data_IF_330439849088
#
_entry.id   IF_330439849088
#
_cell.length_a   1.000
_cell.length_b   1.000
_cell.length_c   1.000
_cell.angle_alpha   90.00
_cell.angle_beta   90.00
_cell.angle_gamma   90.00
#
_symmetry.space_group_name_H-M   'P 1'
#
loop_
_entity.id
_entity.type
_entity.pdbx_description
1 polymer ?
#
# COMPACT_ATOMS: atom_id res chain seq x y z
N UNK A 1 -0.71 -30.50 6.20
CA UNK A 1 0.07 -29.62 5.60
C UNK A 1 -0.11 -27.92 5.69
N UNK A 2 0.50 -27.09 6.61
CA UNK A 2 -0.09 -25.54 6.28
C UNK A 2 0.39 -25.01 5.22
N UNK A 3 -0.55 -24.43 4.53
CA UNK A 3 -0.27 -24.32 3.29
C UNK A 3 -0.18 -22.42 3.67
N UNK A 4 1.53 -22.55 2.69
CA UNK A 4 2.05 -20.77 2.75
C UNK A 4 0.76 -20.02 1.92
N UNK A 5 0.74 -18.77 1.86
CA UNK A 5 -0.26 -17.53 1.29
C UNK A 5 0.26 -16.60 1.09
N UNK A 6 0.23 -16.28 -0.25
CA UNK A 6 0.44 -14.82 -1.13
C UNK A 6 -0.13 -13.87 -0.66
N UNK A 7 0.21 -12.37 0.05
CA UNK A 7 -0.46 -11.26 -0.12
C UNK A 7 -0.02 -10.20 -1.26
N UNK A 8 -0.41 -9.86 -2.37
CA UNK A 8 -0.27 -9.01 -3.24
C UNK A 8 -0.74 -7.22 -2.81
N UNK A 9 0.06 -6.52 -2.79
CA UNK A 9 0.08 -5.65 -2.10
C UNK A 9 -0.08 -4.28 -3.95
N UNK A 10 -0.51 -3.66 -3.94
CA UNK A 10 -0.92 -3.16 -5.02
C UNK A 10 -0.93 -1.58 -4.39
N UNK A 11 0.14 -0.39 -5.24
CA UNK A 11 0.21 0.95 -5.00
C UNK A 11 -1.18 1.61 -5.60
N UNK A 12 -2.15 2.33 -5.05
CA UNK A 12 -2.78 2.76 -5.87
C UNK A 12 -2.51 3.45 -7.15
N UNK A 13 -3.64 3.92 -8.16
CA UNK A 13 -2.96 4.61 -9.53
C UNK A 13 -3.17 6.13 -9.22
N UNK A 14 -2.12 6.33 -10.23
CA UNK A 14 -2.26 7.91 -10.09
C UNK A 14 -3.42 9.08 -9.63
N UNK A 15 -3.01 9.70 -8.67
CA UNK A 15 -4.18 10.12 -7.92
C UNK A 15 -4.09 12.21 -8.58
N UNK A 16 -6.04 12.12 -9.05
CA UNK A 16 -5.73 13.59 -9.75
C UNK A 16 -5.48 14.93 -8.97
N UNK A 17 -4.88 14.47 -7.54
CA UNK A 17 -4.53 15.90 -6.94
C UNK A 17 -3.29 15.04 -6.18
N UNK A 18 -2.34 16.46 -5.46
CA UNK A 18 -1.27 15.94 -4.64
C UNK A 18 -1.99 15.93 -3.10
N UNK A 19 -0.98 15.03 -2.37
CA UNK A 19 -1.57 15.34 -0.85
C UNK A 19 -1.62 16.34 -0.23
N UNK A 20 -1.01 17.67 -0.49
CA UNK A 20 -0.78 19.18 -0.07
C UNK A 20 -2.48 19.89 -0.98
N UNK A 21 -2.78 19.21 -1.88
CA UNK A 21 -4.11 19.87 -2.46
C UNK A 21 -5.03 19.45 -2.16
N UNK A 22 -5.48 18.08 -1.61
CA UNK A 22 -6.70 17.53 -1.48
C UNK A 22 -6.61 16.41 -0.29
N UNK A 23 -8.00 16.47 0.30
CA UNK A 23 -7.71 15.48 1.69
C UNK A 23 -7.35 13.79 1.19
N UNK A 24 -8.56 13.34 -0.14
CA UNK A 24 -9.33 12.76 -0.53
C UNK A 24 -9.30 12.33 -1.59
N UNK A 25 -8.43 12.68 -2.70
CA UNK A 25 -8.14 12.67 -4.16
C UNK A 25 -9.06 11.25 -4.76
N UNK A 26 -9.42 11.10 -5.90
CA UNK A 26 -9.67 10.07 -6.87
C UNK A 26 -8.53 9.46 -7.74
N UNK A 27 -8.71 8.93 -8.78
CA UNK A 27 -8.19 8.93 -9.72
C UNK A 27 -7.58 9.84 -10.71
N UNK A 28 -6.78 9.87 -11.74
CA UNK A 28 -7.10 11.33 -12.70
C UNK A 28 -7.23 9.81 -14.23
N UNK A 29 -7.56 10.16 -15.38
CA UNK A 29 -7.59 9.33 -16.62
C UNK A 29 -6.41 8.06 -16.42
N UNK A 30 -5.07 8.61 -16.10
CA UNK A 30 -4.12 7.79 -16.16
C UNK A 30 -4.55 6.63 -15.53
N UNK A 31 -4.07 7.43 -13.76
CA UNK A 31 -4.93 6.59 -13.04
C UNK A 31 -5.90 5.55 -13.06
N UNK A 32 -6.58 5.54 -13.75
CA UNK A 32 -7.81 4.86 -13.85
C UNK A 32 -7.65 3.57 -15.01
N UNK A 33 -7.03 4.04 -16.19
CA UNK A 33 -5.84 3.21 -16.99
C UNK A 33 -5.14 1.90 -16.07
N UNK A 34 -4.15 2.84 -15.49
CA UNK A 34 -3.30 2.08 -14.88
C UNK A 34 -4.03 1.03 -13.98
N UNK A 35 -5.41 1.15 -13.00
CA UNK A 35 -6.15 0.49 -12.61
C UNK A 35 -7.04 -0.84 -13.40
N UNK A 36 -7.12 -0.20 -14.72
CA UNK A 36 -7.43 -1.47 -15.23
C UNK A 36 -6.68 -2.45 -15.26
N UNK A 37 -5.29 -2.17 -15.57
CA UNK A 37 -4.11 -2.64 -16.59
C UNK A 37 -3.28 -3.41 -15.40
N UNK A 38 -3.59 -3.20 -13.78
CA UNK A 38 -3.16 -3.96 -13.01
C UNK A 38 -4.38 -4.65 -13.09
N UNK A 39 -5.91 -4.84 -12.46
CA UNK A 39 -6.59 -5.52 -12.62
C UNK A 39 -6.56 -6.62 -13.94
N UNK A 40 -6.23 -6.61 -15.07
CA UNK A 40 -5.95 -7.52 -16.04
C UNK A 40 -4.71 -8.16 -15.82
N UNK A 41 -3.45 -7.89 -15.38
CA UNK A 41 -2.38 -8.58 -14.47
C UNK A 41 -2.82 -9.63 -14.02
N UNK A 42 -3.77 -9.40 -12.68
CA UNK A 42 -4.44 -10.19 -11.08
C UNK A 42 -5.51 -10.86 -11.15
N UNK A 43 -6.29 -10.94 -12.64
CA UNK A 43 -7.56 -11.21 -12.66
C UNK A 43 -7.55 -13.07 -12.85
N UNK A 44 -6.67 -13.70 -13.27
CA UNK A 44 -6.14 -14.80 -13.15
C UNK A 44 -5.59 -15.57 -11.91
N UNK A 45 -5.55 -14.84 -11.20
CA UNK A 45 -5.12 -15.36 -9.58
C UNK A 45 -6.42 -15.96 -8.80
N UNK A 46 -7.86 -15.35 -9.07
CA UNK A 46 -9.26 -15.79 -8.70
C UNK A 46 -9.14 -15.89 -7.15
N UNK A 47 -8.83 -14.87 -5.88
CA UNK A 47 -8.69 -15.45 -5.19
C UNK A 47 -9.46 -14.58 -3.90
N UNK A 48 -10.88 -14.16 -4.33
CA UNK A 48 -11.78 -13.94 -3.84
C UNK A 48 -11.76 -12.67 -2.77
N UNK A 49 -10.09 -12.59 -2.35
CA UNK A 49 -10.27 -11.58 -1.13
C UNK A 49 -9.58 -10.33 -1.64
N UNK A 50 -10.26 -9.45 -1.65
CA UNK A 50 -9.60 -7.83 -2.18
C UNK A 50 -10.23 -7.24 -0.58
N UNK A 51 -8.74 -6.33 -0.27
CA UNK A 51 -8.33 -5.37 0.88
C UNK A 51 -8.84 -4.25 0.40
N UNK A 52 -8.82 -3.19 0.94
CA UNK A 52 -8.45 -1.51 0.09
C UNK A 52 -8.73 -0.69 1.55
N UNK A 53 -7.66 0.35 1.48
CA UNK A 53 -7.66 1.69 2.08
C UNK A 53 -9.31 2.07 1.97
N UNK A 54 -9.12 2.53 2.96
CA UNK A 54 -10.77 3.74 3.29
C UNK A 54 -10.47 5.06 1.96
N UNK A 55 -9.53 5.59 1.66
CA UNK A 55 -9.09 6.46 0.64
C UNK A 55 -9.80 6.19 -0.65
N UNK A 56 -10.21 7.19 -1.27
CA UNK A 56 -10.93 7.19 -2.68
C UNK A 56 -9.97 6.25 -3.77
N UNK A 57 -8.59 7.05 -3.54
CA UNK A 57 -7.83 6.49 -4.91
C UNK A 57 -7.31 4.91 -4.82
N UNK A 58 -7.10 4.38 -3.91
CA UNK A 58 -7.05 2.82 -3.49
C UNK A 58 -8.61 2.46 -3.69
N UNK A 59 -9.81 2.07 -3.35
CA UNK A 59 -11.02 2.05 -3.24
C UNK A 59 -11.18 2.01 -5.15
N UNK A 60 -10.88 3.00 -6.05
CA UNK A 60 -11.24 2.80 -7.39
C UNK A 60 -10.07 2.41 -8.21
N UNK A 61 -9.04 1.89 -7.48
CA UNK A 61 -7.64 1.44 -7.96
C UNK A 61 -8.37 -0.28 -8.15
N UNK A 62 -9.11 -0.81 -6.58
CA UNK A 62 -9.56 -1.68 -6.35
C UNK A 62 -10.86 -2.08 -7.17
N UNK A 63 -11.57 -1.39 -7.62
CA UNK A 63 -12.74 -1.57 -8.59
C UNK A 63 -12.80 -2.59 -9.48
N UNK A 64 -11.84 -2.24 -10.69
CA UNK A 64 -11.52 -2.80 -11.84
C UNK A 64 -11.81 -4.80 -11.75
N UNK A 65 -10.88 -4.75 -10.74
CA UNK A 65 -10.71 -6.47 -10.16
C UNK A 65 -11.29 -6.71 -9.66
N UNK A 66 -12.45 -6.03 -8.44
CA UNK A 66 -13.38 -6.81 -7.57
C UNK A 66 -14.52 -6.73 -8.48
N UNK A 67 -14.52 -5.77 -9.87
CA UNK A 67 -16.13 -6.27 -10.67
C UNK A 67 -15.04 -7.86 -11.30
N UNK A 68 -14.60 -7.95 -11.48
CA UNK A 68 -14.02 -9.40 -12.88
C UNK A 68 -14.75 -10.29 -11.52
N UNK A 69 -14.00 -10.42 -10.58
CA UNK A 69 -14.00 -11.49 -9.38
C UNK A 69 -15.69 -11.80 -8.98
N UNK A 70 -16.38 -10.07 -8.91
CA UNK A 70 -18.00 -10.16 -8.56
C UNK A 70 -17.90 -10.29 -6.81
N UNK A 71 -16.53 -9.70 -6.49
CA UNK A 71 -16.63 -9.15 -5.19
C UNK A 71 -16.64 -8.27 -4.20
N UNK A 72 -16.72 -8.02 -2.94
CA UNK A 72 -17.09 -6.72 -2.52
C UNK A 72 -15.96 -6.54 -2.00
N UNK A 73 -14.51 -5.63 -1.67
CA UNK A 73 -13.60 -5.24 -1.29
C UNK A 73 -13.89 -4.91 0.05
N UNK A 74 -12.86 -5.22 1.41
CA UNK A 74 -12.90 -5.24 2.47
C UNK A 74 -12.16 -3.98 3.20
N UNK A 75 -13.33 -2.84 3.24
CA UNK A 75 -12.30 -1.48 3.29
C UNK A 75 -11.65 -1.80 5.40
N UNK A 76 -10.30 -1.12 5.17
CA UNK A 76 -9.66 -1.52 6.14
C UNK A 76 -8.79 -0.28 6.70
N UNK A 77 -8.86 0.18 8.04
CA UNK A 77 -8.17 1.47 8.32
C UNK A 77 -6.01 0.82 7.99
N UNK A 78 -6.56 0.17 8.70
CA UNK A 78 -4.86 -0.55 8.31
C UNK A 78 -3.60 -0.54 7.28
N UNK A 79 -4.24 -0.70 6.10
CA UNK A 79 -3.64 -0.13 5.11
C UNK A 79 -3.53 0.93 4.58
N UNK A 80 -3.91 1.98 5.52
CA UNK A 80 -4.25 3.49 4.88
C UNK A 80 -2.66 3.81 4.82
N UNK A 81 -2.53 5.35 4.33
CA UNK A 81 -1.27 5.95 3.83
C UNK A 81 -0.81 6.28 5.15
N UNK A 82 0.24 6.81 5.59
CA UNK A 82 0.99 7.42 6.70
C UNK A 82 -0.06 8.49 7.47
N UNK A 83 -0.60 8.92 9.00
CA UNK A 83 -0.81 10.00 9.13
C UNK A 83 -0.56 11.05 8.64
N UNK A 84 -0.48 11.97 8.50
CA UNK A 84 -0.15 13.29 8.67
C UNK A 84 -0.02 14.01 10.31
N UNK A 85 1.26 14.93 10.46
CA UNK A 85 1.52 15.22 11.73
C UNK A 85 0.41 15.87 12.02
N UNK A 86 0.16 16.04 13.57
CA UNK A 86 -0.66 16.77 14.03
C UNK A 86 -0.12 18.27 14.89
N UNK A 87 -1.28 19.11 13.37
CA UNK A 87 -0.98 20.88 13.21
C UNK A 87 0.04 21.10 12.09
N UNK A 88 0.06 20.28 11.17
CA UNK A 88 0.84 20.78 9.97
C UNK A 88 -0.16 20.68 9.10
N UNK A 89 -0.18 22.25 8.50
CA UNK A 89 -1.04 22.65 7.56
C UNK A 89 -1.20 21.21 5.82
N UNK A 90 -2.52 21.59 5.50
CA UNK A 90 -2.33 21.11 4.52
C UNK A 90 -1.38 21.05 2.99
N UNK A 91 -1.16 22.40 3.16
CA UNK A 91 -0.01 23.07 2.25
C UNK A 91 1.65 22.31 2.69
N UNK A 92 1.66 22.44 3.66
CA UNK A 92 3.02 21.54 4.53
C UNK A 92 3.62 20.45 4.45
N UNK A 93 2.57 19.52 4.06
CA UNK A 93 2.38 18.07 4.08
C UNK A 93 3.00 17.42 3.37
N UNK A 94 3.52 17.65 1.85
CA UNK A 94 4.36 17.38 1.14
C UNK A 94 5.65 17.11 1.45
N UNK A 95 6.02 18.83 2.10
CA UNK A 95 6.92 19.14 2.03
C UNK A 95 7.89 18.43 3.50
N UNK A 96 6.86 18.19 4.38
CA UNK A 96 6.99 17.09 5.61
C UNK A 96 6.86 15.74 5.25
N UNK A 97 6.28 15.17 4.39
CA UNK A 97 6.97 13.88 3.87
C UNK A 97 7.91 13.73 2.63
N UNK A 98 8.17 14.56 2.14
CA UNK A 98 9.70 14.80 1.33
C UNK A 98 10.58 14.39 2.56
N UNK A 99 10.73 15.19 3.60
CA UNK A 99 12.19 15.30 4.62
C UNK A 99 11.45 13.74 5.39
N UNK A 100 10.71 13.11 5.72
CA UNK A 100 10.59 11.86 6.55
C UNK A 100 10.94 10.72 5.60
N UNK A 101 10.68 11.11 3.98
CA UNK A 101 11.52 10.00 3.15
C UNK A 101 12.78 9.65 3.47
N UNK A 102 13.12 11.02 3.53
CA UNK A 102 14.70 10.49 3.86
C UNK A 102 15.97 9.81 5.15
N UNK A 103 14.51 9.61 5.76
CA UNK A 103 15.19 9.36 7.23
C UNK A 103 15.06 7.74 7.57
N UNK A 104 14.06 7.12 9.18
CA UNK A 104 13.95 6.51 9.98
C UNK A 104 12.16 6.78 10.25
N UNK A 105 11.71 5.49 10.75
CA UNK A 105 10.64 5.24 11.58
C UNK A 105 11.02 6.15 12.45
N UNK A 106 12.20 4.89 13.42
CA UNK A 106 12.69 5.38 14.48
C UNK A 106 12.68 7.42 14.74
N UNK A 107 13.06 8.37 13.41
CA UNK A 107 13.51 9.52 13.95
C UNK A 107 12.42 9.78 13.90
N UNK A 108 11.18 9.27 13.11
CA UNK A 108 9.73 9.97 13.16
C UNK A 108 8.80 10.12 14.70
N UNK A 109 9.35 9.48 15.40
CA UNK A 109 9.50 8.83 16.79
C UNK A 109 8.21 7.83 17.07
N UNK A 110 8.09 7.29 17.97
CA UNK A 110 7.02 5.86 18.56
C UNK A 110 5.46 5.89 17.51
N UNK A 111 4.61 6.68 17.77
CA UNK A 111 3.31 6.72 17.14
C UNK A 111 3.44 6.37 15.06
N UNK A 112 4.61 6.88 15.20
CA UNK A 112 5.14 6.00 13.68
C UNK A 112 6.09 4.72 13.78
N UNK A 113 6.73 4.56 14.85
CA UNK A 113 6.42 3.29 14.64
C UNK A 113 5.73 2.48 14.97
N UNK A 114 4.40 2.80 15.56
CA UNK A 114 3.41 1.78 16.22
C UNK A 114 2.47 1.94 14.98
N UNK A 115 2.45 2.73 14.04
CA UNK A 115 1.78 2.80 12.41
C UNK A 115 2.77 1.63 11.99
N UNK A 116 4.32 1.61 11.35
CA UNK A 116 4.52 1.08 10.81
C UNK A 116 4.00 -0.77 11.20
N UNK A 117 3.89 -0.84 12.20
CA UNK A 117 4.33 -2.04 13.20
C UNK A 117 2.73 -2.61 13.06
N UNK A 118 1.65 -2.02 13.15
CA UNK A 118 0.52 -2.29 13.27
C UNK A 118 0.19 -2.98 11.59
N UNK A 119 0.80 -2.15 10.28
CA UNK A 119 0.16 -2.76 9.36
C UNK A 119 1.57 -3.66 9.00
N UNK A 120 2.34 -3.53 9.41
CA UNK A 120 3.30 -5.44 9.52
C UNK A 120 2.47 -6.29 10.18
N UNK A 121 1.90 -6.58 11.19
CA UNK A 121 1.10 -7.28 11.62
C UNK A 121 0.03 -7.39 11.36
N UNK A 122 -0.70 -6.66 11.03
CA UNK A 122 -1.72 -6.61 9.78
C UNK A 122 -2.37 -7.28 8.67
N UNK A 123 -0.73 -7.40 7.88
CA UNK A 123 -0.48 -8.16 7.04
C UNK A 123 0.33 -9.44 7.15
N UNK A 124 0.94 -9.78 7.99
CA UNK A 124 1.11 -10.61 9.06
C UNK A 124 0.16 -11.53 9.52
N UNK A 125 -0.95 -11.21 9.58
CA UNK A 125 -2.18 -12.03 10.13
C UNK A 125 -2.99 -12.50 8.93
N UNK A 126 -2.60 -12.29 7.85
CA UNK A 126 -3.82 -12.61 6.60
C UNK A 126 -3.34 -14.12 6.74
N UNK A 127 -4.53 -14.77 6.90
CA UNK A 127 -4.33 -16.65 6.70
C UNK A 127 -4.63 -17.27 5.52
N UNK A 128 -5.33 -15.97 4.17
CA UNK A 128 -5.45 -16.68 2.91
C UNK A 128 -4.80 -15.82 1.73
N UNK A 129 -4.56 -16.24 0.80
CA UNK A 129 -4.47 -15.32 -0.15
C UNK A 129 -4.92 -14.36 -0.61
N UNK A 130 -4.46 -13.16 -0.80
CA UNK A 130 -5.14 -11.68 -0.57
C UNK A 130 -5.00 -10.95 -1.67
N UNK A 131 -5.51 -9.86 -2.45
CA UNK A 131 -4.87 -8.35 -2.80
C UNK A 131 -5.20 -7.38 -2.25
N UNK A 132 -4.04 -6.71 -1.45
CA UNK A 132 -4.31 -5.15 -0.81
C UNK A 132 -4.37 -4.15 -1.75
N UNK A 133 -4.99 -3.26 -1.51
CA UNK A 133 -4.91 -1.99 -2.23
C UNK A 133 -4.77 -0.82 -1.43
N UNK A 134 -3.29 -0.27 -1.53
CA UNK A 134 -2.51 0.41 -0.68
C UNK A 134 -1.72 1.23 -0.91
N UNK A 135 -0.66 2.06 -0.11
CA UNK A 135 0.02 3.31 -0.45
C UNK A 135 1.63 2.89 -0.96
N UNK A 136 1.72 4.06 -1.13
CA UNK A 136 3.32 4.07 -1.35
C UNK A 136 4.35 4.28 -0.08
N UNK A 137 3.77 4.78 1.16
CA UNK A 137 4.43 4.76 2.55
C UNK A 137 4.17 3.67 3.10
N UNK A 138 2.88 3.17 3.38
CA UNK A 138 2.09 1.79 3.78
C UNK A 138 2.81 0.56 3.46
N UNK A 139 2.92 0.37 1.88
CA UNK A 139 3.92 -0.94 1.51
C UNK A 139 5.36 -0.53 1.99
N UNK A 140 5.92 -0.02 1.81
CA UNK A 140 7.10 0.27 2.09
C UNK A 140 7.40 -0.02 3.90
N UNK A 141 6.60 0.32 4.77
CA UNK A 141 6.26 0.02 6.28
C UNK A 141 6.30 -1.47 6.01
N UNK A 142 5.80 -2.03 5.42
CA UNK A 142 5.86 -3.74 5.37
C UNK A 142 6.78 -4.33 4.63
N UNK A 143 7.41 -4.03 3.71
CA UNK A 143 8.51 -4.25 3.20
C UNK A 143 9.72 -3.86 4.16
N UNK A 144 9.97 -2.90 5.11
CA UNK A 144 10.78 -2.40 6.32
C UNK A 144 10.65 -3.42 7.35
N UNK A 145 9.38 -3.65 7.59
CA UNK A 145 9.12 -4.86 8.71
C UNK A 145 9.45 -6.20 8.81
N UNK A 146 9.48 -6.28 7.30
CA UNK A 146 9.55 -7.58 7.38
C UNK A 146 11.46 -8.04 6.97
N UNK A 147 11.98 -7.01 6.39
CA UNK A 147 13.46 -7.11 6.19
C UNK A 147 14.17 -6.51 7.07
N UNK A 148 13.72 -6.35 8.67
CA UNK A 148 14.35 -5.13 9.41
C UNK A 148 14.98 -4.19 9.28
N UNK A 149 14.34 -3.56 8.63
CA UNK A 149 14.91 -2.30 7.73
C UNK A 149 14.27 -0.67 8.28
N UNK A 150 14.87 0.25 9.11
CA UNK A 150 13.90 1.22 9.37
C UNK A 150 13.79 2.24 8.52
N UNK A 151 14.12 1.99 7.37
CA UNK A 151 14.46 3.28 6.38
C UNK A 151 12.39 3.52 6.36
N UNK A 152 12.01 4.73 5.87
CA UNK A 152 10.79 4.85 5.43
C UNK A 152 10.39 4.19 4.45
N UNK A 153 11.86 4.59 2.98
CA UNK A 153 11.76 4.20 1.59
C UNK A 153 12.48 3.45 1.57
N UNK A 154 12.18 2.10 1.08
CA UNK A 154 13.06 1.03 0.79
C UNK A 154 13.15 0.72 -0.68
N UNK A 155 12.21 0.90 -0.87
CA UNK A 155 11.44 0.81 -2.71
C UNK A 155 11.07 2.17 -3.03
N UNK A 156 11.32 2.78 -4.22
CA UNK A 156 10.61 3.41 -5.17
C UNK A 156 9.66 3.04 -6.19
N UNK A 157 8.67 2.57 -5.50
CA UNK A 157 7.52 2.07 -5.79
C UNK A 157 6.78 2.56 -7.14
N UNK A 158 6.29 2.36 -7.91
CA UNK A 158 5.45 3.08 -9.33
C UNK A 158 3.99 3.19 -8.47
N UNK A 159 3.72 3.59 -9.43
CA UNK A 159 1.72 3.56 -9.41
C UNK A 159 1.10 2.27 -9.53
N UNK A 160 0.14 1.53 -9.16
CA UNK A 160 -0.43 0.12 -9.15
C UNK A 160 1.29 -0.88 -9.69
N UNK A 161 1.70 -0.81 -8.81
CA UNK A 161 3.25 -1.66 -8.90
C UNK A 161 2.74 -2.59 -7.60
N UNK A 162 2.96 -4.14 -8.36
CA UNK A 162 2.43 -4.80 -7.33
C UNK A 162 4.11 -6.08 -6.20
N UNK A 163 3.61 -5.73 -5.39
CA UNK A 163 4.58 -6.07 -4.24
C UNK A 163 3.94 -7.25 -3.49
N UNK A 164 4.86 -8.71 -3.61
CA UNK A 164 4.08 -10.15 -3.17
C UNK A 164 5.13 -10.22 -1.72
N UNK A 165 4.62 -10.85 -0.83
CA UNK A 165 4.90 -11.26 0.40
C UNK A 165 4.31 -12.69 0.00
N UNK A 166 5.26 -13.55 0.95
CA UNK A 166 4.54 -15.16 0.78
C UNK A 166 4.53 -15.07 2.94
N UNK A 167 3.58 -15.80 3.45
CA UNK A 167 3.31 -16.29 4.32
C UNK A 167 3.13 -17.48 5.17
N UNK A 168 4.41 -18.13 5.73
CA UNK A 168 4.30 -19.42 5.76
C UNK A 168 3.84 -19.75 7.32
N UNK A 169 3.75 -21.57 7.29
CA UNK A 169 2.61 -21.92 8.25
C UNK A 169 2.92 -21.57 9.42
N UNK A 170 4.03 -20.98 10.02
CA UNK A 170 4.79 -20.22 11.24
C UNK A 170 4.55 -18.95 11.62
N UNK A 171 3.18 -18.05 10.36
CA UNK A 171 2.88 -16.92 9.95
C UNK A 171 4.47 -16.09 10.46
N UNK A 172 5.14 -16.91 9.98
CA UNK A 172 6.83 -15.86 9.24
C UNK A 172 6.44 -15.53 7.30
N UNK A 173 6.38 -14.10 7.64
CA UNK A 173 6.32 -13.30 6.05
C UNK A 173 7.61 -12.63 5.51
N UNK A 174 7.41 -13.03 4.18
CA UNK A 174 9.32 -12.58 3.23
C UNK A 174 8.64 -12.07 2.36
N UNK A 175 8.86 -11.35 1.74
CA UNK A 175 9.64 -10.87 0.05
C UNK A 175 9.56 -11.30 -0.79
N UNK A 176 8.56 -11.82 -1.62
CA UNK A 176 9.17 -12.60 -2.03
C UNK A 176 9.46 -11.62 -3.88
N UNK A 177 8.67 -10.83 -4.15
CA UNK A 177 8.90 -9.87 -5.37
C UNK A 177 8.90 -8.82 -4.84
N UNK A 178 9.29 -7.57 -4.76
CA UNK A 178 9.51 -6.03 -4.94
C UNK A 178 8.74 -5.76 -6.16
N UNK A 179 7.38 -4.63 -5.54
CA UNK A 179 7.27 -4.06 -6.82
C UNK A 179 8.26 -3.50 -8.37
N UNK A 180 7.49 -3.07 -9.31
CA UNK A 180 7.87 -2.16 -9.92
C UNK A 180 8.21 -1.09 -9.43
N UNK A 181 9.90 -0.41 -9.87
CA UNK A 181 10.39 0.86 -9.47
C UNK A 181 9.97 2.13 -10.68
N UNK A 182 10.12 3.23 -10.27
CA UNK A 182 9.86 4.44 -11.35
C UNK A 182 9.98 5.19 -10.28
N UNK A 183 11.12 6.80 -10.90
CA UNK A 183 11.14 7.76 -10.30
C UNK A 183 9.90 8.68 -10.05
N UNK A 184 9.74 8.52 -8.41
CA UNK A 184 7.97 8.46 -8.44
C UNK A 184 7.87 9.83 -7.51
N UNK A 185 7.40 10.87 -7.94
CA UNK A 185 7.11 12.19 -7.87
C UNK A 185 5.82 12.14 -6.94
N UNK A 186 6.22 12.21 -5.65
CA UNK A 186 5.03 12.32 -4.78
C UNK A 186 4.49 13.55 -5.22
N UNK A 187 3.32 13.90 -5.31
CA UNK A 187 2.48 15.22 -5.56
C UNK A 187 1.63 15.28 -4.47
#
# INVERSE_FOLDING_TARGET
MTRSNRIYMVRHGRASAGWDTALDPGLDELGQAQAREVADQLQSLQLGNIITSPLLRCQQTAAPLAQMWNVVPQVRAEVSEIPSPKGVAMSDRIVWLRQAMQGTWSDLGSDYVAYRDCITDFVRGIQTDTVIFSHFIAINAVIGGVLGDDRLVIRSLDNCSITVFERDATANLSLVQGGHEADTLIR
#
